data_IF_698390702661
#
_entry.id   IF_698390702661
#
_cell.length_a   1.000
_cell.length_b   1.000
_cell.length_c   1.000
_cell.angle_alpha   90.00
_cell.angle_beta   90.00
_cell.angle_gamma   90.00
#
_symmetry.space_group_name_H-M   'P 1'
#
loop_
_entity.id
_entity.type
_entity.pdbx_description
1 polymer ?
#
# COMPACT_ATOMS: atom_id res chain seq x y z
N UNK A 1 -2.73 -9.25 8.47
CA UNK A 1 -1.51 -8.10 7.58
C UNK A 1 -1.83 -7.59 6.21
N UNK A 2 -2.74 -8.25 5.85
CA UNK A 2 -3.20 -7.55 4.21
C UNK A 2 -4.93 -8.07 4.08
N UNK A 3 -5.18 -8.49 4.72
CA UNK A 3 -6.93 -9.39 4.24
C UNK A 3 -7.68 -8.16 3.45
N UNK A 4 -8.07 -8.04 2.48
CA UNK A 4 -8.74 -6.90 1.97
C UNK A 4 -7.90 -6.18 1.42
N UNK A 5 -6.97 -5.83 1.47
CA UNK A 5 -6.49 -5.11 0.78
C UNK A 5 -6.58 -4.96 -0.82
N UNK A 6 -6.47 -3.90 -1.65
CA UNK A 6 -6.78 -3.74 -3.04
C UNK A 6 -5.30 -4.42 -3.47
N UNK A 7 -5.48 -4.68 -4.96
CA UNK A 7 -4.31 -5.03 -5.89
C UNK A 7 -3.47 -3.68 -5.83
N UNK A 8 -3.75 -2.09 -5.99
CA UNK A 8 -3.53 -0.85 -6.38
C UNK A 8 -2.54 -0.53 -4.90
N UNK A 9 -3.07 -1.17 -3.67
CA UNK A 9 -2.52 -0.72 -2.41
C UNK A 9 -1.09 -1.08 -2.37
N UNK A 10 -1.30 -2.92 -1.90
CA UNK A 10 -0.23 -3.77 -2.52
C UNK A 10 1.35 -2.88 -3.45
N UNK A 11 0.31 -3.01 -4.57
CA UNK A 11 1.43 -2.17 -5.64
C UNK A 11 2.52 -1.11 -4.82
N UNK A 12 1.01 -0.62 -4.23
CA UNK A 12 2.24 1.17 -3.50
C UNK A 12 2.55 0.85 -2.58
N UNK A 13 2.57 0.14 -1.82
CA UNK A 13 3.61 -0.63 -0.95
C UNK A 13 4.70 -1.18 -1.15
N UNK A 14 4.50 -2.04 -2.41
CA UNK A 14 5.39 -2.80 -2.52
C UNK A 14 6.85 -1.88 -3.61
N UNK A 15 6.08 -0.66 -4.21
CA UNK A 15 6.58 0.40 -5.02
C UNK A 15 7.82 1.00 -3.31
N UNK A 16 6.85 1.67 -2.47
CA UNK A 16 7.25 2.58 -1.71
C UNK A 16 8.81 1.11 -0.80
N UNK A 17 8.51 0.25 -0.85
CA UNK A 17 9.47 -0.76 -0.45
C UNK A 17 10.86 -0.96 -1.14
N UNK A 18 10.84 -0.41 -2.11
CA UNK A 18 11.88 -0.22 -3.64
C UNK A 18 11.72 -1.53 -4.25
N UNK A 19 10.78 -2.43 -4.22
CA UNK A 19 10.32 -3.97 -4.30
C UNK A 19 10.06 -4.02 -6.13
N UNK A 20 10.43 -4.65 -7.00
CA UNK A 20 10.69 -4.78 -7.99
C UNK A 20 9.38 -5.58 -8.31
N UNK A 21 8.24 -4.43 -8.63
CA UNK A 21 7.28 -4.92 -9.12
C UNK A 21 6.10 -4.81 -10.08
N UNK A 22 5.88 -6.12 -10.95
CA UNK A 22 5.42 -6.59 -12.22
C UNK A 22 4.00 -6.21 -12.70
N UNK A 23 3.47 -5.65 -14.07
CA UNK A 23 2.06 -5.58 -14.15
C UNK A 23 0.84 -6.91 -13.65
N UNK A 24 1.70 -7.86 -14.23
CA UNK A 24 1.52 -9.37 -13.91
C UNK A 24 1.48 -10.14 -12.52
N UNK A 25 2.03 -9.34 -11.91
CA UNK A 25 1.45 -9.84 -9.93
C UNK A 25 0.33 -10.15 -9.91
N UNK A 26 0.23 -11.41 -8.83
CA UNK A 26 -1.23 -11.53 -8.41
C UNK A 26 -1.48 -10.58 -7.04
N UNK A 27 -2.22 -10.17 -6.55
CA UNK A 27 -2.31 -9.88 -5.20
C UNK A 27 -2.02 -10.60 -4.08
N UNK A 28 -1.63 -11.99 -3.97
CA UNK A 28 -1.02 -12.77 -3.44
C UNK A 28 0.41 -13.00 -3.37
N UNK A 29 0.88 -12.49 -5.27
CA UNK A 29 2.05 -12.36 -5.34
C UNK A 29 2.73 -11.03 -4.70
N UNK A 30 1.91 -10.05 -4.52
CA UNK A 30 2.31 -8.67 -4.26
C UNK A 30 2.48 -8.79 -2.48
N UNK A 31 1.55 -9.66 -1.89
CA UNK A 31 1.66 -9.58 -0.36
C UNK A 31 2.61 -10.49 0.18
N UNK A 32 3.22 -12.00 -0.86
CA UNK A 32 4.38 -12.65 -0.67
C UNK A 32 5.50 -11.92 -0.61
N UNK A 33 5.57 -10.72 -1.73
CA UNK A 33 6.72 -10.13 -2.45
C UNK A 33 7.37 -9.20 -0.89
N UNK A 34 6.36 -7.87 -0.26
CA UNK A 34 6.62 -7.46 0.45
C UNK A 34 6.64 -8.24 2.00
N UNK A 35 5.94 -9.63 2.03
CA UNK A 35 6.63 -10.55 3.93
C UNK A 35 8.29 -10.76 3.19
N UNK A 36 8.53 -10.93 2.02
CA UNK A 36 9.74 -11.67 1.97
C UNK A 36 10.51 -10.43 1.09
N UNK A 37 10.67 -9.31 1.62
CA UNK A 37 11.54 -8.28 0.97
C UNK A 37 12.76 -8.38 2.25
N UNK A 38 13.68 -8.45 1.80
CA UNK A 38 14.99 -9.12 2.77
C UNK A 38 15.43 -7.89 3.28
N UNK A 39 14.88 -6.91 3.18
CA UNK A 39 15.10 -5.62 4.06
C UNK A 39 14.45 -5.51 5.31
N UNK A 40 13.40 -6.62 5.62
CA UNK A 40 12.16 -6.74 6.81
C UNK A 40 11.97 -7.98 6.54
N UNK A 41 13.10 -9.18 5.94
CA UNK A 41 12.47 -10.49 6.09
C UNK A 41 12.77 -11.13 7.99
N UNK A 42 13.32 -10.30 8.35
CA UNK A 42 14.07 -10.44 9.72
C UNK A 42 13.41 -9.74 11.16
N UNK A 43 12.30 -8.87 10.23
CA UNK A 43 11.23 -7.79 11.32
C UNK A 43 9.95 -7.34 10.85
N UNK A 44 9.49 -8.74 10.85
CA UNK A 44 7.80 -8.49 9.96
C UNK A 44 7.21 -7.72 11.10
N UNK A 45 7.36 -6.93 12.44
CA UNK A 45 6.46 -6.33 12.93
C UNK A 45 6.98 -4.72 12.37
N UNK A 46 8.52 -4.75 11.80
CA UNK A 46 8.49 -3.30 11.17
C UNK A 46 7.79 -3.20 9.78
N UNK A 47 7.90 -4.41 8.99
CA UNK A 47 6.69 -4.69 7.89
C UNK A 47 5.13 -4.32 8.19
N UNK A 48 5.09 -4.50 8.92
CA UNK A 48 3.87 -4.67 9.61
C UNK A 48 3.40 -3.22 10.14
N UNK A 49 4.26 -2.20 10.51
CA UNK A 49 4.03 -0.92 10.86
C UNK A 49 4.28 -0.36 9.80
N UNK A 50 4.84 -0.56 8.92
CA UNK A 50 5.32 0.29 7.77
C UNK A 50 4.14 0.23 6.81
N UNK A 51 3.61 -1.43 6.61
CA UNK A 51 2.08 -1.78 5.59
C UNK A 51 0.83 -1.05 6.22
N UNK A 52 0.99 -0.78 7.51
CA UNK A 52 -0.18 0.25 8.29
C UNK A 52 -0.22 1.40 7.82
N UNK A 53 1.29 1.95 8.18
CA UNK A 53 1.59 3.31 8.01
C UNK A 53 0.74 3.99 6.55
N UNK A 54 1.65 3.35 5.51
CA UNK A 54 1.45 3.19 4.13
C UNK A 54 -0.41 3.39 3.92
N UNK A 55 -0.89 2.37 4.57
CA UNK A 55 -2.43 2.32 4.26
C UNK A 55 -3.50 3.36 4.82
N UNK A 56 -2.90 3.68 6.03
CA UNK A 56 -3.29 5.26 6.86
C UNK A 56 -3.29 6.22 5.81
N UNK A 57 -1.86 6.63 5.62
CA UNK A 57 -1.45 7.67 4.75
C UNK A 57 -2.27 7.74 3.78
N UNK A 58 -2.33 6.78 2.84
CA UNK A 58 -3.50 6.24 1.52
C UNK A 58 -4.57 6.55 2.05
N UNK A 59 -5.94 6.13 3.02
CA UNK A 59 -7.13 6.57 3.92
C UNK A 59 -6.96 8.51 3.68
N UNK A 60 -5.95 8.72 4.38
CA UNK A 60 -6.13 10.11 4.45
C UNK A 60 -5.82 10.88 2.97
N UNK A 61 -4.75 10.27 2.16
CA UNK A 61 -4.85 11.06 0.35
C UNK A 61 -6.33 10.73 -0.30
N UNK A 62 -7.19 10.17 0.12
CA UNK A 62 -7.90 9.20 -0.43
C UNK A 62 -9.32 10.42 0.24
N UNK A 63 -9.40 10.74 1.47
CA UNK A 63 -10.10 11.60 1.88
C UNK A 63 -10.15 12.71 1.65
N UNK A 64 -8.60 13.67 1.59
CA UNK A 64 -8.35 14.71 1.25
C UNK A 64 -9.28 15.08 -0.56
N UNK A 65 -8.38 14.18 -1.09
CA UNK A 65 -8.94 14.35 -2.58
C UNK A 65 -11.07 14.55 -2.69
N UNK A 66 -11.34 13.61 -1.79
CA UNK A 66 -12.47 13.32 -1.75
C UNK A 66 -12.79 15.26 -1.67
N UNK A 67 -12.55 15.39 -0.15
CA UNK A 67 -13.10 16.60 0.06
C UNK A 67 -12.65 17.77 -1.30
N UNK A 68 -11.60 17.77 -1.95
CA UNK A 68 -11.42 19.00 -2.51
C UNK A 68 -12.36 18.15 -3.90
N UNK A 69 -12.86 17.25 -4.72
CA UNK A 69 -13.62 16.93 -4.92
C UNK A 69 -15.28 17.58 -4.62
N UNK A 70 -15.53 17.58 -4.18
CA UNK A 70 -16.41 18.19 -3.08
C UNK A 70 -17.07 19.56 -3.66
N UNK A 71 -15.71 20.33 -2.78
CA UNK A 71 -15.37 21.70 -3.14
C UNK A 71 -15.26 22.05 -4.40
N UNK A 72 -14.97 21.26 -5.39
CA UNK A 72 -14.59 21.63 -6.97
C UNK A 72 -16.19 21.52 -7.62
N UNK A 73 -17.41 20.56 -7.11
CA UNK A 73 -18.37 20.78 -7.73
C UNK A 73 -19.32 21.68 -7.25
N UNK A 74 -18.98 22.66 -6.20
CA UNK A 74 -20.00 23.09 -5.90
C UNK A 74 -19.47 25.01 -6.14
N UNK A 75 -18.60 24.95 -7.00
CA UNK A 75 -18.40 26.13 -8.06
C UNK A 75 -19.32 26.31 -9.09
#
# INVERSE_FOLDING_TARGET
>A
MFKGAKKEDLRRIASELELCVSEKKTVMDLMDLIKNCDRYKNDLDSVHELANLIIDEMKMEESQQEKMREKAKVV
#
